data_IF_332144768470
#
_entry.id   IF_332144768470
#
_cell.length_a   1.000
_cell.length_b   1.000
_cell.length_c   1.000
_cell.angle_alpha   90.00
_cell.angle_beta   90.00
_cell.angle_gamma   90.00
#
_symmetry.space_group_name_H-M   'P 1'
#
loop_
_entity.id
_entity.type
_entity.pdbx_description
1 polymer ?
#
# COMPACT_ATOMS: atom_id res chain seq x y z
N UNK A 1 13.36 15.20 -20.06
CA UNK A 1 12.89 16.40 -19.22
C UNK A 1 14.55 16.89 -18.88
N UNK A 2 15.25 15.72 -17.79
CA UNK A 2 15.98 16.13 -17.40
C UNK A 2 17.37 16.74 -18.17
N UNK A 3 17.49 15.70 -19.23
CA UNK A 3 18.66 16.33 -20.47
C UNK A 3 18.63 17.67 -20.61
N UNK A 4 17.35 18.10 -20.67
CA UNK A 4 17.17 19.70 -21.42
C UNK A 4 17.25 20.67 -20.26
N UNK A 5 17.25 20.00 -18.60
CA UNK A 5 17.23 20.88 -17.67
C UNK A 5 18.77 21.05 -17.51
N UNK A 6 19.50 20.04 -17.65
CA UNK A 6 20.45 19.81 -17.22
C UNK A 6 22.13 20.26 -18.24
N UNK A 7 21.06 20.74 -20.22
CA UNK A 7 21.86 21.31 -20.92
C UNK A 7 22.13 22.88 -20.88
N UNK A 8 21.23 23.25 -19.68
CA UNK A 8 21.27 24.81 -19.10
C UNK A 8 22.01 25.10 -18.13
N UNK A 9 22.99 25.82 -18.23
CA UNK A 9 24.70 26.34 -17.61
C UNK A 9 24.06 27.03 -16.57
N UNK A 10 22.71 27.68 -16.30
CA UNK A 10 22.10 28.48 -15.26
C UNK A 10 20.78 28.24 -14.90
N UNK A 11 20.33 29.06 -13.91
CA UNK A 11 19.09 28.60 -13.64
C UNK A 11 18.17 30.07 -14.45
N UNK A 12 19.14 31.21 -14.52
CA UNK A 12 18.61 32.50 -15.26
C UNK A 12 17.92 31.61 -17.02
N UNK A 13 18.82 30.88 -17.38
CA UNK A 13 18.78 30.56 -18.62
C UNK A 13 17.55 29.55 -18.80
N UNK A 14 17.18 28.62 -17.89
CA UNK A 14 15.94 28.15 -17.31
C UNK A 14 14.56 29.28 -17.39
N UNK A 15 14.62 29.92 -16.41
CA UNK A 15 13.86 31.33 -16.40
C UNK A 15 13.25 31.96 -17.53
N UNK A 16 14.38 32.29 -18.53
CA UNK A 16 14.70 32.75 -19.38
C UNK A 16 12.99 32.16 -20.57
N UNK A 17 13.66 30.75 -20.65
CA UNK A 17 12.75 29.59 -21.69
C UNK A 17 11.43 29.51 -20.92
N UNK A 18 11.39 29.56 -19.76
CA UNK A 18 9.64 29.04 -19.05
C UNK A 18 9.26 30.45 -19.57
N UNK A 19 10.06 31.80 -19.15
CA UNK A 19 8.92 32.92 -19.29
C UNK A 19 8.74 33.00 -20.99
N UNK A 20 9.08 32.36 -21.75
CA UNK A 20 8.96 32.58 -23.79
C UNK A 20 8.10 30.68 -23.83
N UNK A 21 7.46 30.45 -22.69
CA UNK A 21 6.54 29.07 -22.84
C UNK A 21 5.47 29.56 -23.49
N UNK A 22 4.82 28.38 -24.45
CA UNK A 22 3.26 28.42 -25.23
C UNK A 22 2.32 28.87 -23.88
N UNK A 23 2.42 27.91 -22.68
CA UNK A 23 1.38 27.52 -21.83
C UNK A 23 1.38 29.08 -21.15
N UNK A 24 0.40 29.87 -21.42
CA UNK A 24 -0.27 30.76 -20.14
C UNK A 24 -0.31 30.61 -18.95
N UNK A 25 -0.46 29.40 -18.24
CA UNK A 25 -0.12 29.33 -17.07
C UNK A 25 1.58 29.09 -16.55
N UNK A 26 2.46 28.97 -17.50
CA UNK A 26 3.35 29.11 -17.35
C UNK A 26 3.53 29.40 -16.73
N UNK A 27 3.53 31.10 -18.04
CA UNK A 27 4.07 32.38 -17.51
C UNK A 27 3.64 33.14 -16.71
N UNK A 28 2.17 32.84 -16.41
CA UNK A 28 2.20 33.41 -14.95
C UNK A 28 2.83 33.05 -13.86
N UNK A 29 2.72 31.39 -13.52
CA UNK A 29 3.33 31.20 -12.46
C UNK A 29 4.98 31.52 -12.14
N UNK A 30 5.94 32.03 -13.57
CA UNK A 30 7.21 32.42 -13.61
C UNK A 30 6.97 33.85 -13.26
N UNK A 31 6.35 34.89 -13.50
CA UNK A 31 5.72 35.97 -13.22
C UNK A 31 5.69 36.48 -11.95
N UNK A 32 4.80 35.19 -11.09
CA UNK A 32 4.57 35.28 -9.45
C UNK A 32 6.08 35.13 -9.01
N UNK A 33 6.91 34.05 -9.54
CA UNK A 33 8.49 33.57 -8.74
C UNK A 33 9.14 34.95 -8.85
N UNK A 34 8.55 35.51 -10.36
CA UNK A 34 9.94 37.07 -9.82
C UNK A 34 9.28 37.74 -9.26
N UNK A 35 7.82 37.53 -8.41
CA UNK A 35 7.09 38.89 -7.07
C UNK A 35 7.67 38.51 -6.09
N UNK A 36 8.12 37.09 -6.05
CA UNK A 36 8.12 36.25 -4.83
C UNK A 36 9.91 36.44 -4.03
N UNK A 37 10.53 36.85 -5.44
CA UNK A 37 12.14 36.52 -4.98
C UNK A 37 13.13 37.30 -5.88
N UNK A 38 13.53 38.02 -5.79
CA UNK A 38 14.34 37.62 -6.87
C UNK A 38 16.21 37.49 -6.03
N UNK A 39 15.35 36.44 -5.23
CA UNK A 39 16.89 35.68 -4.24
C UNK A 39 17.28 34.23 -5.81
N UNK A 40 18.10 34.36 -6.18
CA UNK A 40 19.31 33.35 -7.29
C UNK A 40 18.94 32.31 -6.29
N UNK A 41 19.12 32.42 -4.89
CA UNK A 41 19.72 31.33 -4.12
C UNK A 41 18.17 30.38 -3.79
N UNK A 42 17.29 31.16 -3.73
CA UNK A 42 15.81 30.44 -3.82
C UNK A 42 15.03 29.68 -4.79
N UNK A 43 15.59 30.36 -5.93
CA UNK A 43 15.47 29.78 -7.69
C UNK A 43 16.34 28.13 -7.43
N UNK A 44 17.86 28.65 -7.18
CA UNK A 44 18.51 27.40 -7.18
C UNK A 44 18.03 26.45 -6.61
N UNK A 45 17.27 26.81 -5.56
CA UNK A 45 16.96 25.32 -3.88
C UNK A 45 15.69 24.68 -4.99
N UNK A 46 15.07 25.74 -5.53
CA UNK A 46 13.64 24.98 -6.40
C UNK A 46 14.23 23.95 -7.24
N UNK A 47 15.24 25.10 -8.50
CA UNK A 47 15.59 23.59 -9.36
C UNK A 47 16.44 22.47 -9.05
N UNK A 48 17.38 22.79 -7.58
CA UNK A 48 17.93 21.20 -7.01
C UNK A 48 17.03 20.71 -6.24
N UNK A 49 15.68 20.31 -6.04
CA UNK A 49 15.13 19.77 -5.95
C UNK A 49 13.96 18.93 -6.45
N UNK A 50 13.96 19.76 -7.58
CA UNK A 50 13.56 19.81 -8.96
C UNK A 50 14.20 18.29 -9.35
N UNK A 51 15.78 19.09 -9.40
CA UNK A 51 16.95 17.86 -10.46
C UNK A 51 16.72 17.06 -9.57
N UNK A 52 16.96 16.53 -8.11
CA UNK A 52 16.51 15.53 -7.16
C UNK A 52 15.54 14.50 -7.42
N UNK A 53 14.60 15.23 -7.83
CA UNK A 53 13.51 14.38 -7.77
C UNK A 53 13.85 13.64 -9.33
N UNK A 54 14.46 14.00 -10.22
CA UNK A 54 14.27 13.73 -11.83
C UNK A 54 15.60 12.79 -11.71
N UNK A 55 16.23 12.45 -10.65
CA UNK A 55 17.75 12.09 -10.62
C UNK A 55 17.65 10.47 -11.15
N UNK A 56 16.40 9.40 -10.52
CA UNK A 56 16.22 8.49 -11.36
C UNK A 56 16.87 8.08 -12.73
N UNK A 57 16.07 9.27 -13.53
CA UNK A 57 16.71 9.96 -14.96
C UNK A 57 18.51 9.36 -15.56
N UNK A 58 18.92 9.70 -14.31
CA UNK A 58 20.40 9.26 -14.50
C UNK A 58 20.55 7.99 -15.35
N UNK A 59 20.06 7.03 -14.56
CA UNK A 59 20.04 5.90 -15.35
C UNK A 59 19.82 5.24 -16.61
N UNK A 60 20.78 4.79 -17.39
CA UNK A 60 20.08 4.94 -18.98
C UNK A 60 19.20 4.38 -19.54
N UNK A 61 19.46 2.67 -18.70
CA UNK A 61 18.18 2.00 -18.91
C UNK A 61 17.00 2.68 -18.39
N UNK A 62 16.50 3.02 -17.64
CA UNK A 62 15.39 3.89 -17.18
C UNK A 62 15.16 5.03 -18.23
N UNK A 63 16.32 5.70 -18.58
CA UNK A 63 16.22 7.14 -19.91
C UNK A 63 15.59 6.17 -21.00
N UNK A 64 16.02 5.53 -21.54
CA UNK A 64 15.62 4.54 -22.40
C UNK A 64 14.86 4.14 -22.72
N UNK A 65 14.06 3.62 -21.62
CA UNK A 65 12.94 2.58 -21.90
C UNK A 65 11.46 3.92 -21.40
N UNK A 66 12.31 5.06 -21.21
CA UNK A 66 11.25 6.05 -20.79
C UNK A 66 10.83 6.63 -21.84
N UNK A 67 11.96 7.27 -22.65
CA UNK A 67 12.33 8.16 -23.84
C UNK A 67 10.85 7.77 -25.04
N UNK A 68 10.45 6.52 -25.44
CA UNK A 68 9.43 6.13 -26.54
C UNK A 68 8.21 5.49 -25.58
N UNK A 69 7.31 5.84 -25.95
CA UNK A 69 6.13 4.73 -25.91
C UNK A 69 5.60 4.32 -26.91
N UNK A 70 5.63 3.19 -26.58
CA UNK A 70 5.21 1.99 -27.94
C UNK A 70 4.08 1.38 -27.50
N UNK A 71 3.26 2.01 -26.68
CA UNK A 71 2.39 1.74 -25.90
C UNK A 71 1.21 2.64 -25.38
N UNK A 72 -0.06 2.95 -25.96
CA UNK A 72 -0.95 4.34 -25.41
C UNK A 72 -1.44 3.73 -23.76
N UNK A 73 -1.28 4.20 -22.83
CA UNK A 73 -1.79 3.63 -21.69
C UNK A 73 -3.54 3.77 -21.91
N UNK A 74 -3.92 4.96 -22.65
CA UNK A 74 -5.49 5.47 -22.78
C UNK A 74 -5.65 4.26 -23.57
N UNK A 75 -5.14 3.95 -24.70
CA UNK A 75 -5.84 3.23 -25.34
C UNK A 75 -6.11 1.68 -24.89
N UNK A 76 -5.22 1.39 -24.24
CA UNK A 76 -4.92 -0.32 -23.48
C UNK A 76 -6.07 -0.05 -22.77
N UNK A 77 -6.16 0.85 -21.71
CA UNK A 77 -7.69 1.01 -20.57
C UNK A 77 -8.74 1.07 -20.89
N UNK A 78 -9.12 1.37 -22.27
CA UNK A 78 -9.82 1.44 -22.83
C UNK A 78 -10.56 0.10 -23.63
N UNK A 79 -9.80 -0.79 -23.80
CA UNK A 79 -10.09 -2.43 -24.64
C UNK A 79 -10.42 -3.02 -23.30
N UNK A 80 -11.77 -3.85 -23.77
CA UNK A 80 -11.88 -5.46 -23.02
C UNK A 80 -10.64 -6.15 -22.46
N UNK A 81 -11.22 -6.93 -21.15
CA UNK A 81 -10.50 -7.99 -21.17
C UNK A 81 -8.29 -8.09 -21.31
N UNK A 82 -8.12 -6.91 -20.91
CA UNK A 82 -6.75 -6.46 -20.70
C UNK A 82 -6.17 -6.36 -19.17
N UNK A 83 -5.13 -6.63 -19.10
CA UNK A 83 -4.23 -6.72 -17.82
C UNK A 83 -3.29 -5.82 -18.08
N UNK A 84 -3.22 -4.83 -17.58
CA UNK A 84 -1.40 -4.24 -17.30
C UNK A 84 -0.80 -4.40 -16.07
N UNK A 85 0.06 -5.15 -16.35
CA UNK A 85 1.59 -5.50 -14.69
C UNK A 85 2.63 -4.79 -14.96
N UNK A 86 2.65 -3.79 -14.32
CA UNK A 86 3.72 -3.10 -13.80
C UNK A 86 4.54 -3.89 -12.81
N UNK A 87 5.41 -3.97 -13.36
CA UNK A 87 6.68 -4.87 -12.81
C UNK A 87 7.89 -4.06 -12.71
N UNK A 88 8.49 -4.05 -10.72
CA UNK A 88 10.27 -3.50 -11.51
C UNK A 88 10.86 -4.46 -10.32
N UNK A 89 12.16 -4.55 -10.64
CA UNK A 89 13.04 -5.61 -10.51
C UNK A 89 13.76 -5.06 -9.06
N UNK A 90 13.27 -5.92 -7.74
CA UNK A 90 13.94 -5.37 -6.29
C UNK A 90 14.62 -4.91 -6.27
N UNK A 91 16.19 -5.56 -6.93
CA UNK A 91 17.02 -4.83 -7.15
C UNK A 91 17.86 -3.68 -7.19
N UNK A 92 16.83 -3.15 -8.01
CA UNK A 92 17.12 -1.44 -8.28
C UNK A 92 15.48 -0.48 -7.41
N UNK A 93 15.38 -1.20 -6.76
CA UNK A 93 13.94 -0.88 -6.05
C UNK A 93 14.35 1.08 -5.65
N UNK A 94 15.50 1.20 -5.30
CA UNK A 94 15.39 2.06 -4.77
C UNK A 94 15.84 3.85 -6.02
N UNK A 95 16.01 2.80 -6.86
CA UNK A 95 16.30 4.28 -8.12
C UNK A 95 15.18 4.12 -9.00
N UNK A 96 14.14 2.43 -9.21
CA UNK A 96 12.50 2.86 -9.57
C UNK A 96 11.51 2.98 -9.40
N UNK A 97 11.83 3.08 -7.57
CA UNK A 97 10.48 3.22 -6.62
C UNK A 97 9.64 4.34 -7.27
N UNK A 98 10.73 5.39 -7.47
CA UNK A 98 9.62 6.57 -7.77
C UNK A 98 9.12 7.23 -8.97
N UNK A 99 9.67 5.93 -10.05
CA UNK A 99 9.01 5.87 -11.55
C UNK A 99 7.90 5.03 -11.84
N UNK A 100 7.83 3.91 -10.81
CA UNK A 100 6.88 2.86 -10.25
C UNK A 100 5.71 3.62 -9.87
N UNK A 101 5.98 4.15 -8.43
CA UNK A 101 4.79 4.98 -7.86
C UNK A 101 4.18 6.35 -9.00
N UNK A 102 5.18 6.85 -9.54
CA UNK A 102 4.50 7.72 -10.62
C UNK A 102 3.86 7.48 -11.63
N UNK A 103 4.52 6.38 -12.26
CA UNK A 103 3.44 5.11 -13.38
C UNK A 103 2.14 5.26 -12.74
N UNK A 104 2.50 4.32 -11.63
CA UNK A 104 1.00 3.94 -10.77
C UNK A 104 -0.03 4.90 -10.63
N UNK A 105 0.48 6.27 -10.24
CA UNK A 105 -0.50 7.38 -9.95
C UNK A 105 -1.12 7.67 -11.38
N UNK A 106 -0.16 7.93 -12.11
CA UNK A 106 -0.86 8.17 -13.73
C UNK A 106 -1.50 7.22 -14.40
N UNK A 107 -1.83 5.90 -14.13
CA UNK A 107 -2.57 4.50 -14.22
C UNK A 107 -4.20 5.09 -13.24
N UNK A 108 -3.59 4.67 -12.10
CA UNK A 108 -4.95 5.43 -11.30
C UNK A 108 -5.29 6.71 -11.71
N UNK A 109 -5.01 7.42 -12.42
CA UNK A 109 -5.67 8.64 -12.64
C UNK A 109 -6.35 8.93 -13.57
N UNK A 110 -5.83 7.60 -14.83
CA UNK A 110 -6.45 7.90 -15.67
C UNK A 110 -7.73 6.74 -16.01
N UNK A 111 -7.69 6.02 -14.59
CA UNK A 111 -8.42 5.07 -14.88
C UNK A 111 -10.13 5.74 -14.06
N UNK A 112 -9.56 6.73 -13.08
CA UNK A 112 -10.60 7.65 -12.47
C UNK A 112 -11.28 8.41 -13.50
N UNK A 113 -10.41 9.23 -13.99
CA UNK A 113 -11.14 10.30 -15.30
C UNK A 113 -12.56 9.65 -16.09
N UNK A 114 -12.19 8.41 -16.99
CA UNK A 114 -12.70 7.43 -17.94
C UNK A 114 -13.65 6.42 -17.24
N UNK A 115 -13.68 6.58 -16.12
CA UNK A 115 -14.39 5.56 -15.22
C UNK A 115 -16.08 5.67 -15.71
N UNK A 116 -16.77 6.38 -16.72
CA UNK A 116 -18.07 6.79 -17.26
C UNK A 116 -17.73 5.73 -18.72
N UNK A 117 -16.56 5.41 -19.57
CA UNK A 117 -16.66 5.08 -20.65
C UNK A 117 -15.78 4.05 -21.04
N UNK A 118 -15.61 3.38 -19.56
CA UNK A 118 -15.19 1.93 -18.97
C UNK A 118 -15.67 0.77 -18.32
N UNK A 119 -15.54 -0.41 -18.52
CA UNK A 119 -16.03 -1.30 -17.19
C UNK A 119 -15.74 -1.30 -15.78
N UNK A 120 -15.62 -1.88 -15.34
CA UNK A 120 -15.15 -2.33 -14.04
C UNK A 120 -13.26 -2.88 -14.30
N UNK A 121 -12.50 -1.92 -13.71
CA UNK A 121 -11.40 -2.25 -13.61
C UNK A 121 -10.40 -2.73 -12.19
N UNK A 122 -10.16 -4.00 -11.73
CA UNK A 122 -9.43 -4.70 -10.51
C UNK A 122 -7.79 -4.13 -10.60
N UNK A 123 -7.94 -3.55 -9.19
CA UNK A 123 -6.54 -2.69 -9.27
C UNK A 123 -5.81 -3.64 -7.93
N UNK A 124 -4.84 -4.19 -8.22
CA UNK A 124 -3.83 -5.22 -7.02
C UNK A 124 -2.74 -4.04 -7.47
N UNK A 125 -2.39 -3.86 -6.04
CA UNK A 125 -1.52 -3.19 -5.83
C UNK A 125 -0.42 -4.70 -4.49
N UNK A 126 0.63 -5.09 -5.25
CA UNK A 126 1.26 -6.14 -4.27
C UNK A 126 2.23 -5.50 -3.44
N UNK A 127 2.61 -5.50 -2.02
CA UNK A 127 3.38 -4.88 -1.12
C UNK A 127 3.30 -3.28 -1.48
N UNK A 128 2.38 -2.46 -1.05
CA UNK A 128 2.35 -0.89 -1.44
C UNK A 128 3.80 -0.03 -0.94
N UNK A 129 4.32 -0.50 0.23
CA UNK A 129 4.93 -0.10 1.14
C UNK A 129 6.52 0.31 0.23
N UNK A 130 6.84 -0.84 -0.80
CA UNK A 130 8.01 -0.93 -1.40
C UNK A 130 8.14 0.53 -2.59
N UNK A 131 6.70 0.92 -3.09
CA UNK A 131 6.81 1.74 -4.00
C UNK A 131 6.97 3.48 -3.26
N UNK A 132 7.41 4.76 -4.12
CA UNK A 132 7.56 5.79 -3.80
C UNK A 132 6.10 6.13 -3.58
N UNK A 133 5.65 6.98 -2.35
CA UNK A 133 4.66 7.29 -2.06
C UNK A 133 4.03 7.98 -2.79
N UNK A 134 1.95 7.19 -2.97
CA UNK A 134 0.90 7.84 -4.09
C UNK A 134 1.19 9.25 -3.31
N UNK A 135 1.07 10.19 -3.96
CA UNK A 135 0.16 11.49 -2.91
C UNK A 135 -1.50 11.20 -2.59
N UNK A 136 -1.74 11.21 -1.96
CA UNK A 136 -3.28 11.26 -1.44
C UNK A 136 -3.72 9.93 -1.53
N UNK A 137 -2.90 8.22 -1.53
CA UNK A 137 -3.55 7.32 -1.89
C UNK A 137 -4.72 6.98 -1.06
N UNK A 138 -4.78 7.01 -0.06
CA UNK A 138 -5.46 6.98 1.09
C UNK A 138 -6.95 7.40 0.74
N UNK A 139 -6.90 8.95 0.71
CA UNK A 139 -8.20 9.61 0.09
C UNK A 139 -8.39 8.95 -1.20
N UNK A 140 -8.07 8.52 -2.00
CA UNK A 140 -8.06 8.23 -3.38
C UNK A 140 -8.84 6.83 -3.33
N UNK A 141 -8.73 6.29 -2.52
CA UNK A 141 -9.04 4.71 -1.94
C UNK A 141 -10.62 5.23 -1.65
N UNK A 142 -11.29 6.15 -1.18
CA UNK A 142 -12.57 6.34 -1.18
C UNK A 142 -13.09 6.48 -2.62
N UNK A 143 -12.39 7.21 -3.42
CA UNK A 143 -13.23 7.71 -4.81
C UNK A 143 -13.11 6.71 -5.66
N UNK A 144 -11.64 5.74 -5.24
CA UNK A 144 -11.85 4.61 -6.21
C UNK A 144 -13.01 3.55 -6.37
N UNK A 145 -13.67 3.52 -5.21
CA UNK A 145 -15.09 2.70 -5.13
C UNK A 145 -16.39 3.27 -6.38
N UNK A 146 -16.61 4.49 -6.48
CA UNK A 146 -17.23 4.76 -7.05
C UNK A 146 -16.66 5.09 -8.48
N UNK A 147 -15.44 5.22 -8.61
CA UNK A 147 -14.99 5.41 -10.08
C UNK A 147 -14.83 3.67 -10.67
N UNK A 148 -15.46 3.10 -9.83
CA UNK A 148 -15.64 1.18 -10.33
C UNK A 148 -14.30 0.81 -10.22
N UNK A 149 -13.63 1.00 -9.32
CA UNK A 149 -12.20 -0.01 -9.67
C UNK A 149 -11.93 -0.36 -8.05
N UNK A 150 -12.68 -1.31 -7.94
CA UNK A 150 -12.05 -2.17 -6.46
C UNK A 150 -10.59 -2.62 -6.67
N UNK A 151 -10.16 -2.39 -5.16
CA UNK A 151 -8.68 -2.23 -5.26
C UNK A 151 -8.25 -2.96 -4.15
N UNK A 152 -7.58 -3.66 -4.32
CA UNK A 152 -6.64 -4.79 -3.24
C UNK A 152 -5.24 -4.74 -3.17
N UNK A 153 -4.94 -4.66 -1.69
CA UNK A 153 -3.92 -3.88 -1.58
C UNK A 153 -2.85 -5.11 -0.36
N UNK A 154 -1.77 -5.17 -0.45
CA UNK A 154 -0.98 -6.29 -0.05
C UNK A 154 -0.34 -5.48 0.71
N UNK A 155 0.37 -5.85 2.01
CA UNK A 155 1.12 -5.41 2.63
C UNK A 155 1.71 -6.18 3.67
N UNK A 156 2.70 -6.36 4.48
CA UNK A 156 3.59 -7.59 5.59
C UNK A 156 2.78 -6.71 6.78
N UNK A 157 3.14 -5.69 7.28
CA UNK A 157 2.99 -4.24 8.55
C UNK A 157 2.05 -3.44 8.34
N UNK A 158 1.45 -3.07 9.36
CA UNK A 158 0.57 -1.65 9.45
C UNK A 158 1.90 -0.62 9.37
N UNK A 159 2.77 -0.50 9.90
CA UNK A 159 4.07 0.22 10.39
C UNK A 159 4.64 0.74 9.24
N UNK A 160 4.97 -0.01 8.46
CA UNK A 160 5.30 0.65 6.67
C UNK A 160 4.43 1.26 6.24
N UNK A 161 3.33 1.21 6.64
CA UNK A 161 2.32 2.30 5.52
C UNK A 161 2.83 3.56 6.35
N UNK A 162 3.49 4.09 7.50
CA UNK A 162 3.46 5.13 8.44
C UNK A 162 4.66 5.41 8.04
N UNK A 163 5.84 4.84 7.75
CA UNK A 163 7.20 4.85 7.57
C UNK A 163 7.08 5.89 5.74
N UNK A 164 6.18 4.77 4.80
CA UNK A 164 6.34 5.50 3.69
C UNK A 164 5.48 6.94 2.89
N UNK A 165 4.15 6.98 4.03
CA UNK A 165 2.90 8.08 3.73
C UNK A 165 2.90 8.56 5.04
N UNK A 166 3.64 8.71 6.12
CA UNK A 166 3.54 9.30 7.16
C UNK A 166 2.91 9.11 8.28
N UNK A 167 2.87 9.88 9.60
CA UNK A 167 2.19 9.59 10.56
C UNK A 167 0.69 8.69 10.24
N UNK A 168 0.12 8.30 11.31
CA UNK A 168 -1.23 7.60 11.15
C UNK A 168 -1.67 7.59 9.96
N UNK A 169 -0.68 7.06 8.71
CA UNK A 169 -0.96 6.28 7.36
C UNK A 169 -1.99 4.74 7.68
N UNK A 170 -1.20 4.17 8.65
CA UNK A 170 -1.89 3.21 9.03
C UNK A 170 -3.49 2.93 9.12
N UNK A 171 -3.83 4.21 9.82
CA UNK A 171 -5.79 4.40 10.34
C UNK A 171 -6.01 4.62 9.22
N UNK A 172 -5.58 5.73 8.48
CA UNK A 172 -6.02 6.23 7.39
C UNK A 172 -6.03 5.09 6.22
N UNK A 173 -5.34 4.02 5.90
CA UNK A 173 -5.78 3.23 4.89
C UNK A 173 -6.83 2.25 5.53
N UNK A 174 -6.65 2.03 6.84
CA UNK A 174 -7.48 0.30 7.51
C UNK A 174 -8.57 1.01 7.06
N UNK A 175 -9.16 2.77 7.97
CA UNK A 175 -10.79 2.80 7.41
C UNK A 175 -11.19 3.08 6.21
N UNK A 176 -9.95 3.11 5.42
CA UNK A 176 -10.42 3.49 3.57
C UNK A 176 -10.60 1.99 3.51
N UNK A 177 -10.16 0.91 3.94
CA UNK A 177 -10.90 -0.22 3.54
C UNK A 177 -11.83 -1.54 4.04
N UNK A 178 -12.63 -1.42 3.04
CA UNK A 178 -14.58 -2.25 3.91
C UNK A 178 -13.96 -3.30 4.11
N UNK A 179 -13.08 -4.36 3.64
CA UNK A 179 -12.83 -5.87 4.01
C UNK A 179 -11.48 -5.45 3.96
N UNK A 180 -10.84 -6.43 5.02
CA UNK A 180 -9.70 -6.75 5.78
C UNK A 180 -9.57 -8.11 5.95
N UNK A 181 -8.20 -8.67 5.79
CA UNK A 181 -8.00 -10.21 5.32
C UNK A 181 -6.45 -10.40 6.05
N UNK A 182 -6.13 -10.39 7.15
CA UNK A 182 -5.08 -10.91 8.50
C UNK A 182 -5.22 -12.40 7.97
N UNK A 183 -3.67 -12.43 7.56
CA UNK A 183 -3.48 -13.67 7.94
C UNK A 183 -2.16 -14.17 8.90
N UNK A 184 -1.44 -15.16 9.26
CA UNK A 184 -0.72 -14.72 10.10
C UNK A 184 0.63 -13.39 9.92
N UNK A 185 0.62 -12.91 11.01
CA UNK A 185 1.67 -11.72 11.33
C UNK A 185 2.67 -12.22 12.00
N UNK A 186 3.81 -11.38 11.85
CA UNK A 186 4.82 -10.80 12.68
C UNK A 186 5.34 -10.25 13.51
N UNK A 187 4.44 -8.99 13.71
CA UNK A 187 4.53 -8.16 14.26
C UNK A 187 2.87 -7.85 15.31
N UNK A 188 3.71 -7.48 16.56
CA UNK A 188 2.98 -7.42 17.46
C UNK A 188 1.49 -5.62 17.48
N UNK A 189 2.12 -5.24 16.76
CA UNK A 189 1.32 -3.90 16.60
C UNK A 189 0.34 -4.14 15.56
N UNK A 190 0.09 -4.87 14.40
CA UNK A 190 -0.54 -5.47 12.85
C UNK A 190 -1.23 -6.43 14.43
N UNK A 191 -1.23 -7.24 15.05
CA UNK A 191 -1.61 -8.53 15.72
C UNK A 191 -2.56 -7.84 16.86
N UNK A 192 -2.17 -6.82 16.99
CA UNK A 192 -3.23 -6.07 18.14
C UNK A 192 -4.00 -5.16 17.76
N UNK A 193 -4.00 -4.56 16.66
CA UNK A 193 -5.03 -3.44 15.74
C UNK A 193 -5.72 -4.32 15.23
N UNK A 194 -5.62 -5.93 15.15
CA UNK A 194 -6.41 -6.72 14.24
C UNK A 194 -7.61 -7.36 15.55
N UNK A 195 -6.74 -7.87 16.60
CA UNK A 195 -7.41 -8.08 17.74
C UNK A 195 -8.95 -7.21 18.04
N UNK A 196 -8.16 -6.27 18.50
CA UNK A 196 -8.85 -4.94 18.35
C UNK A 196 -10.02 -4.54 17.56
N UNK A 197 -9.81 -4.72 16.50
CA UNK A 197 -10.96 -4.64 14.90
C UNK A 197 -11.76 -6.14 15.66
N UNK A 198 -11.54 -7.13 15.56
CA UNK A 198 -12.31 -8.20 15.58
C UNK A 198 -13.39 -7.87 17.04
N UNK A 199 -13.12 -7.36 18.28
CA UNK A 199 -13.19 -6.43 18.80
C UNK A 199 -13.46 -7.99 20.59
N UNK A 200 -14.40 -7.66 21.50
CA UNK A 200 -14.67 -8.43 22.97
C UNK A 200 -15.52 -9.20 23.25
N UNK A 201 -15.56 -9.97 23.83
CA UNK A 201 -16.28 -11.43 24.56
C UNK A 201 -16.33 -10.72 25.89
N UNK A 202 -17.74 -10.83 26.48
CA UNK A 202 -18.11 -10.76 27.82
C UNK A 202 -17.90 -12.42 28.03
N UNK A 203 -17.07 -13.33 29.11
CA UNK A 203 -17.00 -14.23 29.52
C UNK A 203 -17.58 -14.50 30.95
N UNK A 204 -18.48 -14.99 31.28
CA UNK A 204 -18.59 -15.77 33.04
C UNK A 204 -18.09 -16.48 33.22
N UNK A 205 -17.12 -16.15 34.08
CA UNK A 205 -16.02 -17.45 34.55
C UNK A 205 -17.16 -17.77 36.05
N UNK A 206 -16.95 -18.88 36.71
CA UNK A 206 -17.49 -19.31 38.21
C UNK A 206 -16.25 -19.64 38.57
N UNK A 207 -15.61 -18.85 39.87
CA UNK A 207 -14.98 -19.06 41.60
C UNK A 207 -15.65 -19.71 42.22
N UNK A 208 -15.67 -21.10 42.42
CA UNK A 208 -15.59 -21.49 43.66
C UNK A 208 -14.52 -22.00 44.58
N UNK A 209 -14.62 -20.95 45.79
CA UNK A 209 -13.77 -20.97 47.17
C UNK A 209 -14.32 -22.02 48.34
N UNK A 210 -13.51 -22.71 48.50
CA UNK A 210 -13.56 -23.37 49.77
C UNK A 210 -13.49 -23.09 50.78
N UNK A 211 -14.38 -22.46 51.73
CA UNK A 211 -13.88 -21.46 52.82
C UNK A 211 -14.32 -22.65 54.07
N UNK A 212 -13.52 -23.28 54.60
CA UNK A 212 -13.54 -23.35 55.89
C UNK A 212 -13.97 -22.90 57.00
N UNK A 213 -15.41 -22.82 57.67
CA UNK A 213 -16.02 -21.90 58.95
C UNK A 213 -15.82 -22.64 60.41
N UNK A 214 -14.98 -22.55 60.83
CA UNK A 214 -14.90 -22.96 62.62
C UNK A 214 -16.03 -22.39 63.32
N UNK A 215 -17.16 -22.48 63.64
CA UNK A 215 -18.12 -22.05 64.49
C UNK A 215 -17.12 -22.15 66.26
N UNK A 216 -17.80 -21.21 66.91
CA UNK A 216 -17.26 -20.96 68.30
C UNK A 216 -17.85 -22.11 69.17
N UNK A 217 -18.45 -22.90 68.79
CA UNK A 217 -19.01 -24.05 69.29
C UNK A 217 -18.36 -25.15 68.76
N UNK A 218 -16.81 -25.60 67.99
CA UNK A 218 -16.31 -26.41 67.53
C UNK A 218 -16.78 -27.25 66.07
N UNK A 219 -18.27 -26.54 65.81
CA UNK A 219 -18.84 -27.49 64.55
C UNK A 219 -17.88 -26.95 62.86
N UNK A 220 -17.55 -27.81 62.41
CA UNK A 220 -16.63 -27.09 61.23
C UNK A 220 -18.17 -27.19 59.91
N UNK A 221 -18.16 -26.35 59.10
CA UNK A 221 -19.21 -26.73 57.85
C UNK A 221 -18.32 -26.11 56.88
N UNK A 222 -18.31 -26.63 55.41
CA UNK A 222 -18.13 -25.83 54.42
C UNK A 222 -19.13 -24.93 53.62
N UNK A 223 -18.46 -23.88 53.25
CA UNK A 223 -18.90 -22.92 52.72
C UNK A 223 -18.70 -22.56 51.21
N UNK A 224 -19.53 -22.95 50.35
CA UNK A 224 -19.02 -22.71 48.89
C UNK A 224 -19.61 -21.45 48.33
N UNK A 225 -19.15 -20.71 48.76
CA UNK A 225 -19.72 -19.44 48.06
C UNK A 225 -19.40 -19.47 46.43
N UNK A 226 -20.00 -19.50 45.58
CA UNK A 226 -20.05 -19.57 43.84
C UNK A 226 -20.32 -17.69 43.42
N UNK A 227 -19.02 -17.46 42.94
CA UNK A 227 -18.75 -16.50 42.80
C UNK A 227 -18.99 -16.04 40.76
N UNK A 228 -19.65 -15.24 40.23
CA UNK A 228 -19.92 -15.08 38.85
C UNK A 228 -19.10 -13.60 38.81
N UNK A 229 -18.20 -13.79 37.56
CA UNK A 229 -17.44 -12.65 37.29
C UNK A 229 -17.62 -12.63 36.05
N UNK A 230 -17.99 -11.59 35.34
CA UNK A 230 -18.46 -11.18 34.10
C UNK A 230 -16.20 -10.41 33.68
N UNK A 231 -16.20 -11.13 32.75
CA UNK A 231 -14.65 -10.69 32.43
C UNK A 231 -14.84 -10.22 30.77
N UNK A 232 -14.59 -9.03 30.40
CA UNK A 232 -14.07 -9.05 29.02
C UNK A 232 -12.80 -9.70 28.77
N UNK A 233 -12.72 -10.18 27.37
CA UNK A 233 -11.58 -10.94 27.18
C UNK A 233 -12.10 -10.51 25.52
N UNK A 234 -10.95 -10.63 25.05
CA UNK A 234 -10.75 -10.55 23.23
C UNK A 234 -11.18 -11.40 22.65
N UNK A 235 -12.20 -11.33 21.24
CA UNK A 235 -12.51 -12.42 21.14
C UNK A 235 -11.31 -13.42 20.42
N UNK A 236 -10.60 -12.78 19.83
CA UNK A 236 -9.02 -13.39 19.31
C UNK A 236 -8.09 -12.83 19.78
N UNK A 237 -7.11 -13.20 20.48
CA UNK A 237 -5.95 -12.90 21.64
C UNK A 237 -5.15 -12.56 20.54
N UNK A 238 -4.28 -10.99 20.46
CA UNK A 238 -3.06 -11.22 19.03
C UNK A 238 -1.81 -12.22 19.18
N UNK A 239 -1.67 -12.76 20.54
CA UNK A 239 -0.99 -14.15 20.58
C UNK A 239 -1.78 -15.06 19.10
N UNK A 240 -2.96 -15.28 19.47
CA UNK A 240 -3.15 -16.59 17.94
C UNK A 240 -2.60 -15.56 16.73
N UNK A 241 -3.24 -14.76 16.25
CA UNK A 241 -2.86 -13.81 15.11
C UNK A 241 -1.32 -14.35 14.71
N UNK A 242 -0.73 -14.45 15.67
CA UNK A 242 1.38 -14.44 15.49
C UNK A 242 1.30 -15.88 15.16
N UNK A 243 0.18 -17.20 15.97
CA UNK A 243 0.77 -18.11 16.00
C UNK A 243 -0.57 -19.04 14.71
N UNK A 244 -0.90 -17.95 13.88
CA UNK A 244 -2.17 -18.47 12.77
C UNK A 244 -2.07 -19.16 12.19
N UNK A 245 -2.27 -20.81 11.58
CA UNK A 245 -1.83 -21.31 10.77
C UNK A 245 -1.59 -21.06 9.70
N UNK A 246 -0.82 -21.58 8.64
CA UNK A 246 -0.30 -21.54 7.44
C UNK A 246 -1.66 -21.89 6.19
N UNK A 247 -2.53 -20.87 6.02
CA UNK A 247 -3.71 -21.02 5.46
C UNK A 247 -4.94 -20.29 5.67
N UNK A 248 -5.02 -20.17 7.04
CA UNK A 248 -5.71 -19.58 7.78
C UNK A 248 -6.04 -17.59 7.83
N UNK A 249 -6.78 -17.67 7.82
CA UNK A 249 -6.91 -15.69 7.72
C UNK A 249 -8.11 -15.09 8.47
N UNK A 250 -8.24 -14.66 9.47
CA UNK A 250 -9.26 -13.65 9.79
C UNK A 250 -9.72 -12.52 8.81
N UNK A 251 -11.01 -12.72 8.20
CA UNK A 251 -11.55 -11.68 7.72
C UNK A 251 -12.31 -11.04 8.02
N UNK A 252 -12.32 -10.14 8.36
CA UNK A 252 -13.21 -8.45 8.57
C UNK A 252 -14.22 -7.72 7.71
N UNK A 253 -15.09 -8.02 7.56
CA UNK A 253 -16.28 -7.02 6.35
C UNK A 253 -17.69 -6.44 7.34
N UNK A 254 -17.47 -5.00 7.18
CA UNK A 254 -18.75 -4.20 8.10
C UNK A 254 -18.88 -4.71 9.52
N UNK A 255 -17.98 -4.75 10.06
CA UNK A 255 -18.32 -5.06 11.75
C UNK A 255 -18.24 -6.76 12.08
N UNK A 256 -18.59 -7.23 11.27
CA UNK A 256 -18.04 -9.01 11.34
C UNK A 256 -17.00 -9.74 11.09
N UNK A 257 -16.81 -10.42 11.86
CA UNK A 257 -15.28 -11.47 11.63
C UNK A 257 -15.39 -12.97 11.39
N UNK A 258 -14.63 -13.35 10.94
CA UNK A 258 -14.79 -15.15 10.80
C UNK A 258 -13.28 -15.18 10.41
N UNK A 259 -12.78 -16.52 11.01
CA UNK A 259 -11.80 -17.15 10.55
C UNK A 259 -11.97 -18.21 9.48
N UNK A 260 -11.26 -18.30 8.38
CA UNK A 260 -11.46 -19.15 7.30
C UNK A 260 -9.99 -19.75 6.82
N UNK A 261 -10.16 -20.61 6.37
CA UNK A 261 -9.27 -21.47 5.74
C UNK A 261 -9.22 -20.73 4.17
N UNK A 262 -7.69 -20.60 4.19
CA UNK A 262 -7.88 -20.00 2.13
C UNK A 262 -7.04 -20.85 1.93
N UNK A 263 -7.81 -21.84 1.26
CA UNK A 263 -6.75 -23.17 -0.16
C UNK A 263 -5.93 -22.30 -0.38
N UNK A 264 -4.59 -22.55 -1.25
CA UNK A 264 -3.46 -22.59 -2.02
C UNK A 264 -4.27 -22.34 -3.29
N UNK A 265 -4.14 -21.07 -4.49
CA UNK A 265 -4.30 -20.98 -5.36
C UNK A 265 -3.94 -22.10 -6.84
N UNK A 266 -3.28 -22.97 -6.40
CA UNK A 266 -2.97 -23.95 -7.39
C UNK A 266 -3.62 -25.56 -7.07
N UNK A 267 -4.52 -25.52 -5.27
CA UNK A 267 -5.09 -26.61 -5.02
C UNK A 267 -6.71 -26.27 -5.36
N UNK A 268 -7.19 -24.87 -6.04
CA UNK A 268 -8.15 -25.04 -6.33
C UNK A 268 -8.36 -24.69 -8.27
N UNK A 269 -9.31 -26.21 -8.65
CA UNK A 269 -9.67 -25.96 -9.80
C UNK A 269 -10.12 -24.78 -10.76
N UNK A 270 -9.77 -24.20 -11.57
CA UNK A 270 -8.62 -25.29 -12.59
C UNK A 270 -7.57 -24.71 -12.52
N UNK A 271 -6.86 -23.86 -11.74
CA UNK A 271 -5.42 -23.74 -11.08
C UNK A 271 -4.62 -23.94 -11.40
N UNK A 272 -4.87 -25.34 -10.92
CA UNK A 272 -3.32 -26.54 -11.31
C UNK A 272 -3.05 -26.49 -12.56
N UNK A 273 -4.03 -26.81 -13.65
CA UNK A 273 -3.55 -26.54 -14.92
C UNK A 273 -3.01 -25.58 -15.90
N UNK A 274 -3.48 -24.28 -14.79
CA UNK A 274 -2.59 -23.33 -15.28
C UNK A 274 -1.15 -22.73 -14.92
N UNK A 275 -1.16 -23.28 -13.51
CA UNK A 275 0.07 -23.00 -12.89
C UNK A 275 1.04 -23.84 -14.14
N UNK A 276 1.35 -25.22 -14.33
CA UNK A 276 1.60 -26.13 -15.04
C UNK A 276 2.56 -25.24 -15.95
N UNK A 277 1.28 -24.21 -16.84
CA UNK A 277 1.84 -23.40 -18.33
C UNK A 277 2.99 -22.26 -17.52
N UNK A 278 3.97 -22.63 -17.96
CA UNK A 278 5.14 -21.50 -17.17
C UNK A 278 6.00 -21.93 -16.13
N UNK A 279 7.06 -22.86 -16.27
CA UNK A 279 8.06 -23.48 -16.05
C UNK A 279 8.75 -22.36 -17.75
N UNK A 280 9.03 -21.20 -16.60
CA UNK A 280 10.07 -20.00 -17.18
C UNK A 280 11.42 -21.11 -17.61
N UNK A 281 11.46 -22.27 -18.35
CA UNK A 281 12.68 -22.59 -18.39
C UNK A 281 13.90 -21.87 -19.29
N UNK A 282 13.48 -21.01 -19.95
CA UNK A 282 14.08 -19.99 -20.91
C UNK A 282 14.08 -18.49 -20.17
N UNK A 283 15.20 -18.86 -18.71
CA UNK A 283 15.71 -17.39 -18.26
C UNK A 283 16.58 -17.43 -19.44
N UNK A 284 16.77 -16.28 -20.60
CA UNK A 284 17.93 -16.38 -20.83
C UNK A 284 19.42 -16.09 -19.61
N UNK A 285 20.22 -16.87 -19.98
CA UNK A 285 21.31 -16.62 -19.43
C UNK A 285 22.06 -15.42 -19.58
N UNK A 286 21.71 -14.49 -18.64
CA UNK A 286 22.30 -13.43 -18.83
C UNK A 286 23.49 -13.57 -18.50
N UNK A 287 24.42 -13.44 -19.42
CA UNK A 287 26.04 -13.49 -19.57
C UNK A 287 26.47 -12.45 -18.47
N UNK A 288 27.42 -12.74 -17.64
CA UNK A 288 27.84 -11.45 -16.24
C UNK A 288 28.84 -10.13 -17.24
N UNK A 289 28.59 -10.26 -18.39
CA UNK A 289 29.39 -9.18 -19.33
C UNK A 289 28.39 -7.95 -19.63
N UNK A 290 26.76 -8.20 -19.55
CA UNK A 290 26.17 -6.83 -19.93
C UNK A 290 25.75 -5.76 -19.10
N UNK A 291 26.19 -5.76 -17.85
CA UNK A 291 26.64 -4.93 -16.35
C UNK A 291 27.60 -3.73 -16.83
N UNK A 292 27.51 -2.66 -17.74
CA UNK A 292 28.36 -1.67 -17.32
C UNK A 292 27.42 -0.77 -17.06
#
# INVERSE_FOLDING_TARGET
>A
IRQRLASYEDADEIVKVLKNSKSVLVRELMAELKKIGGNERYIGSCFGAVSQSLRFLDNKTIAANTNVSDVSLRDVLQQPKKAIFLQFEQAYQEQTARLFGFTLAHVLRLLQINFRYRDEVFVAIDEIINSAPIPRLAQKLNTMRSAKMPTFMYLQTLSGLNEVYGRDADKLFMSACSLKICYRVNDNDTAKEFSDLVGNVDVERWSSTNTLHVSETGRSYNQRPITFTSERMALIESSELLELATGDAIVIYKGKSARIAMPRYYEVYPMPHRANYGSCSELAEFEDGDII
#
